data_IF_018927252714
#
_entry.id   IF_018927252714
#
_cell.length_a   1.000
_cell.length_b   1.000
_cell.length_c   1.000
_cell.angle_alpha   90.00
_cell.angle_beta   90.00
_cell.angle_gamma   90.00
#
_symmetry.space_group_name_H-M   'P 1'
#
loop_
_entity.id
_entity.type
_entity.pdbx_description
1 polymer ?
#
# COMPACT_ATOMS: atom_id res chain seq x y z
N UNK A 1 18.81 10.59 11.61
CA UNK A 1 18.44 11.11 12.48
C UNK A 1 18.79 12.47 12.87
N UNK A 2 18.01 13.34 12.88
CA UNK A 2 17.59 14.40 13.49
C UNK A 2 17.88 14.09 15.21
N UNK A 3 18.95 14.83 15.61
CA UNK A 3 19.62 14.49 16.93
C UNK A 3 18.61 15.22 18.20
N UNK A 4 18.16 15.55 17.95
CA UNK A 4 17.12 16.76 18.25
C UNK A 4 15.66 16.19 19.25
N UNK A 5 15.37 14.94 19.54
CA UNK A 5 14.34 14.67 19.35
C UNK A 5 12.97 15.32 18.93
N UNK A 6 13.13 15.50 17.76
CA UNK A 6 12.17 16.71 17.79
C UNK A 6 10.82 15.68 16.45
N UNK A 7 10.01 16.10 16.62
CA UNK A 7 9.13 15.52 15.43
C UNK A 7 9.72 15.23 14.18
N UNK A 8 9.19 14.11 13.40
CA UNK A 8 9.60 13.74 12.20
C UNK A 8 8.85 14.49 11.02
N UNK A 9 9.10 15.70 10.36
CA UNK A 9 8.67 16.61 9.35
C UNK A 9 8.25 15.38 8.13
N UNK A 10 7.37 15.44 7.50
CA UNK A 10 7.40 14.85 6.20
C UNK A 10 8.53 14.46 5.13
N UNK A 11 8.64 15.68 4.67
CA UNK A 11 9.97 16.19 3.91
C UNK A 11 11.35 15.57 4.00
N UNK A 12 11.26 15.30 5.41
CA UNK A 12 13.04 14.54 6.49
C UNK A 12 12.48 13.08 6.02
N UNK A 13 11.11 12.46 6.37
CA UNK A 13 11.01 11.19 6.28
C UNK A 13 10.73 11.05 4.76
N UNK A 14 10.36 11.50 3.98
CA UNK A 14 10.41 11.23 2.40
C UNK A 14 11.55 10.88 1.90
N UNK A 15 12.65 12.10 2.04
CA UNK A 15 13.84 12.13 2.00
C UNK A 15 15.01 11.15 2.63
N UNK A 16 14.85 10.65 3.39
CA UNK A 16 15.01 9.47 4.05
C UNK A 16 14.72 8.24 3.53
N UNK A 17 13.41 8.19 2.92
CA UNK A 17 13.26 6.39 2.62
C UNK A 17 13.57 6.73 1.59
N UNK A 18 13.83 7.75 0.58
CA UNK A 18 14.21 7.84 -0.78
C UNK A 18 15.69 7.37 -0.79
N UNK A 19 16.75 7.69 0.21
CA UNK A 19 18.01 7.38 0.36
C UNK A 19 17.97 5.70 0.60
N UNK A 20 17.08 5.17 2.05
CA UNK A 20 17.00 3.68 2.51
C UNK A 20 16.56 2.75 0.59
N UNK A 21 15.63 3.22 -0.05
CA UNK A 21 15.09 2.36 -1.28
C UNK A 21 16.67 2.45 -2.43
N UNK A 22 17.15 3.61 -2.47
CA UNK A 22 18.30 3.56 -3.38
C UNK A 22 19.50 3.15 -2.71
N UNK A 23 19.88 2.46 -1.39
CA UNK A 23 20.99 1.92 -1.22
C UNK A 23 20.46 0.18 -1.15
N UNK A 24 18.97 0.08 -1.32
CA UNK A 24 18.53 -1.29 -1.36
C UNK A 24 18.78 -2.18 -2.59
N UNK A 25 18.26 -1.10 -3.77
CA UNK A 25 18.37 -1.11 -4.99
C UNK A 25 20.29 -1.27 -5.72
N UNK A 26 20.83 -0.61 -5.00
CA UNK A 26 22.04 -0.63 -5.05
C UNK A 26 22.76 -1.82 -4.55
N UNK A 27 22.14 -2.51 -3.32
CA UNK A 27 23.12 -4.05 -2.97
C UNK A 27 22.21 -4.76 -3.49
N UNK A 28 21.51 -4.73 -4.44
CA UNK A 28 20.56 -5.99 -4.83
C UNK A 28 19.66 -6.38 -4.45
N UNK A 29 18.58 -5.99 -3.35
CA UNK A 29 17.72 -6.43 -2.31
C UNK A 29 16.78 -6.15 -2.91
N UNK A 30 16.56 -5.20 -3.95
CA UNK A 30 15.65 -5.04 -4.88
C UNK A 30 15.76 -4.55 -6.05
N UNK A 31 14.89 -4.85 -6.97
CA UNK A 31 15.10 -4.68 -8.44
C UNK A 31 14.12 -3.14 -9.33
N UNK A 32 14.39 -2.56 -10.16
CA UNK A 32 14.09 -0.94 -10.29
C UNK A 32 12.67 -1.20 -9.99
N UNK A 33 12.23 -2.68 -10.75
CA UNK A 33 10.88 -2.87 -10.91
C UNK A 33 9.82 -3.04 -9.79
N UNK A 34 10.66 -3.05 -8.48
CA UNK A 34 9.88 -3.60 -8.11
C UNK A 34 9.95 -2.41 -6.53
N UNK A 35 10.70 -1.11 -6.96
CA UNK A 35 10.72 -0.17 -6.08
C UNK A 35 9.65 0.32 -5.53
N UNK A 36 9.23 1.08 -4.56
CA UNK A 36 7.78 1.45 -3.90
C UNK A 36 7.77 2.72 -3.14
N UNK A 37 6.84 3.66 -2.93
CA UNK A 37 7.09 4.78 -2.73
C UNK A 37 6.09 4.04 -1.18
N UNK A 38 6.59 5.40 0.11
CA UNK A 38 5.88 5.14 1.45
C UNK A 38 4.26 5.00 0.99
N UNK A 39 3.55 6.14 0.19
CA UNK A 39 2.21 5.57 -0.10
C UNK A 39 1.92 4.24 -0.17
N UNK A 40 2.80 3.61 -0.77
CA UNK A 40 2.54 2.12 -1.45
C UNK A 40 2.31 1.38 -0.18
N UNK A 41 3.41 1.30 0.71
CA UNK A 41 2.98 0.90 2.18
C UNK A 41 1.42 1.07 2.81
N UNK A 42 0.66 2.11 2.70
CA UNK A 42 -0.51 2.43 3.17
C UNK A 42 -0.86 1.44 2.46
N UNK A 43 -1.02 1.50 1.10
CA UNK A 43 -1.97 0.57 0.17
C UNK A 43 -2.33 -1.02 0.59
N UNK A 44 -0.87 -1.25 0.53
CA UNK A 44 -0.31 -2.75 0.76
C UNK A 44 -1.14 -3.16 2.31
N UNK A 45 -1.11 -2.42 3.13
CA UNK A 45 -1.55 -2.43 4.43
C UNK A 45 -2.96 -2.36 4.61
N UNK A 46 -3.81 -1.96 3.17
CA UNK A 46 -4.97 -1.41 3.48
C UNK A 46 -5.74 -3.02 2.53
N UNK A 47 -4.84 -3.19 1.55
CA UNK A 47 -4.86 -4.36 1.07
C UNK A 47 -4.99 -5.94 1.77
N UNK A 48 -3.91 -6.07 2.28
CA UNK A 48 -3.72 -7.11 3.49
C UNK A 48 -4.29 -7.55 4.76
N UNK A 49 -5.38 -6.38 4.94
CA UNK A 49 -6.02 -6.38 5.94
C UNK A 49 -7.27 -7.30 5.79
N UNK A 50 -7.09 -8.54 6.52
CA UNK A 50 -8.41 -9.59 6.49
C UNK A 50 -9.66 -8.98 6.69
N UNK A 51 -10.88 -9.23 6.01
CA UNK A 51 -11.78 -9.48 6.11
C UNK A 51 -12.87 -8.53 5.21
N UNK A 52 -14.45 -8.21 5.63
CA UNK A 52 -15.32 -7.74 4.73
C UNK A 52 -14.53 -5.93 4.78
N UNK A 53 -15.10 -5.32 3.65
CA UNK A 53 -14.57 -3.78 2.82
C UNK A 53 -14.95 -2.89 4.36
N UNK A 54 -16.01 -3.06 4.79
CA UNK A 54 -16.16 -2.45 6.09
C UNK A 54 -15.01 -2.27 6.88
N UNK A 55 -14.79 -3.67 7.10
CA UNK A 55 -13.58 -3.89 8.20
C UNK A 55 -12.22 -3.38 7.87
N UNK A 56 -11.91 -3.62 6.54
CA UNK A 56 -10.65 -2.80 5.50
C UNK A 56 -10.71 -1.07 5.85
N UNK A 57 -11.98 -0.42 5.48
CA UNK A 57 -12.18 0.74 5.69
C UNK A 57 -12.43 1.67 7.55
N UNK A 58 -12.51 0.73 8.00
CA UNK A 58 -12.36 1.34 9.50
C UNK A 58 -11.13 1.24 10.59
N UNK A 59 -10.69 0.04 10.25
CA UNK A 59 -9.26 -0.32 10.89
C UNK A 59 -8.34 -0.05 9.94
N UNK A 60 -7.76 -0.10 8.91
CA UNK A 60 -6.55 0.10 7.96
C UNK A 60 -7.06 1.11 7.18
N UNK A 61 -7.81 2.09 7.10
CA UNK A 61 -7.61 2.82 6.01
C UNK A 61 -8.10 4.47 6.06
N UNK A 62 -8.93 3.91 7.53
CA UNK A 62 -9.60 5.42 8.10
C UNK A 62 -10.18 6.26 6.85
N UNK A 63 -10.64 5.85 6.15
CA UNK A 63 -11.08 6.71 4.96
C UNK A 63 -12.96 7.08 5.46
N UNK A 64 -12.99 8.60 5.42
CA UNK A 64 -14.50 9.13 5.50
C UNK A 64 -15.43 8.73 4.44
N UNK A 65 -15.13 8.44 3.03
CA UNK A 65 -15.83 7.69 2.31
C UNK A 65 -15.78 6.43 1.82
N UNK A 66 -16.62 5.62 1.75
CA UNK A 66 -16.63 4.45 0.98
C UNK A 66 -16.23 3.79 -0.21
N UNK A 67 -16.54 5.00 -0.92
CA UNK A 67 -15.74 5.08 -2.55
C UNK A 67 -14.32 4.84 -2.84
N UNK A 68 -13.63 5.11 -1.70
CA UNK A 68 -12.14 5.62 -2.31
C UNK A 68 -11.57 4.07 -1.77
N UNK A 69 -12.31 3.08 -1.19
CA UNK A 69 -12.10 1.84 -1.42
C UNK A 69 -12.05 1.18 -2.27
N UNK A 70 -12.35 1.18 -3.21
CA UNK A 70 -12.79 0.67 -4.97
C UNK A 70 -10.99 0.69 -5.38
N UNK A 71 -10.45 1.61 -5.11
CA UNK A 71 -9.00 1.87 -5.58
C UNK A 71 -8.28 0.62 -4.73
N UNK A 72 -8.64 0.03 -3.29
CA UNK A 72 -7.99 -1.20 -3.22
C UNK A 72 -8.34 -2.92 -3.38
N UNK A 73 -9.27 -2.44 -4.36
CA UNK A 73 -10.44 -3.99 -4.53
C UNK A 73 -9.92 -4.52 -5.86
N UNK A 74 -8.55 -5.70 -5.22
CA UNK A 74 -7.65 -6.45 -6.52
C UNK A 74 -8.66 -7.98 -7.20
N UNK A 75 -9.52 -7.44 -6.12
CA UNK A 75 -10.31 -9.83 -6.33
C UNK A 75 -11.03 -9.63 -7.61
N UNK A 76 -10.65 -10.56 -8.14
CA UNK A 76 -11.07 -10.78 -9.43
C UNK A 76 -12.07 -11.20 -9.07
N UNK A 77 -13.68 -10.53 -9.79
CA UNK A 77 -14.82 -11.32 -9.65
C UNK A 77 -14.99 -12.80 -10.25
N UNK A 78 -15.79 -13.27 -9.13
CA UNK A 78 -15.87 -14.82 -9.75
C UNK A 78 -17.29 -14.90 -10.29
N UNK A 79 -16.81 -14.92 -11.40
CA UNK A 79 -18.20 -15.31 -12.01
C UNK A 79 -18.46 -16.88 -12.39
N UNK A 80 -19.80 -17.39 -12.62
CA UNK A 80 -20.11 -18.83 -12.89
C UNK A 80 -19.48 -18.80 -14.56
N UNK A 81 -18.84 -20.02 -15.00
CA UNK A 81 -18.61 -19.72 -16.23
C UNK A 81 -20.02 -20.35 -17.01
N UNK A 82 -20.02 -19.71 -18.49
CA UNK A 82 -20.82 -19.48 -19.08
C UNK A 82 -20.89 -20.88 -19.57
N UNK A 83 -21.24 -21.85 -19.06
CA UNK A 83 -21.63 -23.47 -19.15
C UNK A 83 -22.83 -23.43 -20.96
N UNK A 84 -21.92 -24.30 -21.46
CA UNK A 84 -22.49 -24.70 -22.79
C UNK A 84 -24.19 -24.64 -22.66
N UNK A 85 -24.86 -23.74 -23.04
CA UNK A 85 -26.63 -23.83 -23.40
C UNK A 85 -26.53 -24.91 -24.59
N UNK A 86 -26.65 -26.30 -24.04
CA UNK A 86 -26.89 -27.20 -24.68
C UNK A 86 -28.74 -27.27 -24.45
#
# INVERSE_FOLDING_TARGET
MLSNGKPLHKDGFDTTWQRMINLAMKQGVIEKSERFSLHDLKCMGVTDTKGIRAVKQQQASGHRSAAMMDIYNFEAPVVTPAADNK
#
